data_IF_146933498967
#
_entry.id   IF_146933498967
#
_cell.length_a   1.000
_cell.length_b   1.000
_cell.length_c   1.000
_cell.angle_alpha   90.00
_cell.angle_beta   90.00
_cell.angle_gamma   90.00
#
_symmetry.space_group_name_H-M   'P 1'
#
loop_
_entity.id
_entity.type
_entity.pdbx_description
1 polymer ?
#
# COMPACT_ATOMS: atom_id res chain seq x y z
N UNK A 1 -1.60 0.24 9.67
CA UNK A 1 -0.14 -0.67 10.39
C UNK A 1 -0.47 -2.41 9.92
N UNK A 2 0.51 -2.45 8.94
CA UNK A 2 0.21 -4.20 8.82
C UNK A 2 0.53 -5.30 9.83
N UNK A 3 0.18 -6.07 10.15
CA UNK A 3 0.35 -6.88 11.99
C UNK A 3 -0.12 -8.13 11.20
N UNK A 4 1.27 -8.70 10.96
CA UNK A 4 1.85 -10.14 10.39
C UNK A 4 1.81 -10.93 11.05
N UNK A 5 1.82 -10.73 12.55
CA UNK A 5 1.46 -12.29 13.80
C UNK A 5 -0.16 -12.52 13.53
N UNK A 6 -0.89 -11.38 13.46
CA UNK A 6 -2.49 -11.73 13.05
C UNK A 6 -3.36 -11.57 11.78
N UNK A 7 -2.22 -11.78 10.93
CA UNK A 7 -2.22 -11.22 8.93
C UNK A 7 -3.71 -9.79 9.00
N UNK A 8 -4.01 -9.37 10.02
CA UNK A 8 -4.38 -8.00 9.72
C UNK A 8 -3.63 -6.69 8.81
N UNK A 9 -4.48 -6.12 8.88
CA UNK A 9 -4.06 -4.95 8.12
C UNK A 9 -5.23 -3.64 8.59
N UNK A 10 -4.52 -3.04 9.56
CA UNK A 10 -5.25 -2.39 10.44
C UNK A 10 -5.35 -0.92 9.75
N UNK A 11 -6.15 0.49 10.01
CA UNK A 11 -5.83 1.49 10.43
C UNK A 11 -4.82 2.05 11.22
N UNK A 12 -4.73 3.31 11.35
CA UNK A 12 -3.53 4.33 12.26
C UNK A 12 -4.55 4.17 13.69
N UNK A 13 -6.14 4.14 13.90
CA UNK A 13 -6.58 3.64 14.66
C UNK A 13 -6.78 2.56 15.48
N UNK A 14 -5.19 1.38 14.93
CA UNK A 14 -5.99 -0.40 15.65
C UNK A 14 -6.97 -0.86 15.20
N UNK A 15 -8.01 -0.21 14.26
CA UNK A 15 -9.26 -1.00 14.02
C UNK A 15 -8.53 -1.90 13.02
N UNK A 16 -9.40 -3.33 12.78
CA UNK A 16 -8.98 -4.07 11.33
C UNK A 16 -9.57 -3.55 10.03
N UNK A 17 -9.13 -3.22 8.93
CA UNK A 17 -9.67 -2.78 7.88
C UNK A 17 -9.97 -4.13 6.65
N UNK A 18 -8.52 -5.10 6.71
CA UNK A 18 -8.89 -6.19 5.89
C UNK A 18 -7.98 -7.24 6.22
N UNK A 19 -8.18 -8.54 6.09
CA UNK A 19 -7.40 -9.49 6.15
C UNK A 19 -5.89 -9.04 5.20
N UNK A 20 -4.97 -9.77 5.67
CA UNK A 20 -3.54 -9.18 4.99
C UNK A 20 -3.42 -9.90 3.64
N UNK A 21 -4.07 -11.02 3.27
CA UNK A 21 -4.39 -11.95 2.23
C UNK A 21 -4.99 -11.23 1.39
N UNK A 22 -6.08 -10.54 1.41
CA UNK A 22 -7.06 -9.88 0.77
C UNK A 22 -6.14 -8.21 0.37
N UNK A 23 -4.84 -7.88 0.89
CA UNK A 23 -4.45 -6.68 0.56
C UNK A 23 -3.53 -6.82 -0.77
N UNK A 24 -3.74 -6.10 -1.35
CA UNK A 24 -2.89 -6.18 -2.48
C UNK A 24 -2.09 -4.33 -2.84
N UNK A 25 -0.44 -4.19 -3.38
CA UNK A 25 0.05 -3.40 -3.06
C UNK A 25 -0.22 -3.04 -4.92
N UNK A 26 -0.58 -1.80 -5.22
CA UNK A 26 -0.48 -1.49 -6.50
C UNK A 26 -0.37 0.18 -6.46
N UNK A 27 0.37 0.50 -8.04
CA UNK A 27 0.97 1.68 -8.34
C UNK A 27 -0.45 2.26 -9.03
N UNK A 28 -0.71 3.52 -8.83
CA UNK A 28 -1.99 4.11 -9.34
C UNK A 28 -1.47 5.43 -10.20
N UNK A 29 -1.37 5.93 -11.29
CA UNK A 29 -1.42 7.09 -11.81
C UNK A 29 -2.31 8.34 -11.32
N UNK A 30 -2.24 9.64 -11.29
CA UNK A 30 -2.88 10.08 -10.55
C UNK A 30 -3.37 11.99 -10.93
N UNK A 31 -4.16 12.02 -11.67
CA UNK A 31 -4.23 13.36 -12.75
C UNK A 31 -3.86 14.58 -12.64
N UNK A 32 -3.01 14.51 -11.33
CA UNK A 32 -2.67 16.12 -11.15
C UNK A 32 -0.76 15.79 -10.68
N UNK A 33 -0.54 14.33 -11.19
CA UNK A 33 0.83 14.51 -11.07
C UNK A 33 1.72 13.28 -11.65
N UNK A 34 2.90 13.31 -12.73
CA UNK A 34 3.70 12.72 -13.43
C UNK A 34 3.49 11.25 -12.56
N UNK A 35 3.69 11.78 -11.35
CA UNK A 35 4.14 10.37 -10.78
C UNK A 35 3.51 9.56 -9.69
N UNK A 36 3.19 8.18 -10.44
CA UNK A 36 2.54 7.25 -9.29
C UNK A 36 2.02 7.19 -7.97
N UNK A 37 0.95 6.80 -7.59
CA UNK A 37 1.15 7.04 -6.20
C UNK A 37 0.93 5.50 -5.71
N UNK A 38 0.89 5.58 -4.41
CA UNK A 38 1.09 3.45 -3.93
C UNK A 38 0.20 3.32 -3.14
N UNK A 39 -0.80 2.85 -3.75
CA UNK A 39 -2.07 2.35 -2.33
C UNK A 39 -1.84 1.04 -2.31
N UNK A 40 -2.80 0.89 -0.98
CA UNK A 40 -3.24 -0.54 -0.88
C UNK A 40 -4.71 -1.16 -1.44
N UNK A 41 -4.82 -1.64 -1.85
CA UNK A 41 -6.27 -2.40 -2.05
C UNK A 41 -6.61 -3.26 -1.65
N UNK A 42 -7.48 -3.04 -0.84
CA UNK A 42 -8.45 -3.90 -0.36
C UNK A 42 -9.97 -3.85 -0.44
N UNK A 43 -10.70 -5.33 -0.52
CA UNK A 43 -12.13 -5.27 -0.68
C UNK A 43 -13.01 -4.50 -0.33
N UNK A 44 -12.78 -3.69 0.88
CA UNK A 44 -14.00 -2.66 1.06
C UNK A 44 -13.22 -1.21 0.96
N UNK A 45 -12.43 -0.76 0.29
CA UNK A 45 -11.42 0.86 0.03
C UNK A 45 -9.96 0.54 -0.66
N UNK A 46 -9.91 1.68 -1.63
CA UNK A 46 -8.55 1.66 -1.56
C UNK A 46 -7.99 2.92 -0.96
N UNK A 47 -6.76 2.55 -0.03
CA UNK A 47 -6.14 3.65 1.12
C UNK A 47 -4.49 4.02 0.04
N UNK A 48 -4.13 5.21 0.69
CA UNK A 48 -2.76 6.00 -0.23
C UNK A 48 -2.02 5.40 0.74
N UNK A 49 -1.00 4.69 0.36
CA UNK A 49 0.28 4.11 1.20
C UNK A 49 1.13 5.57 1.14
N UNK A 50 1.34 5.91 0.12
CA UNK A 50 2.46 7.10 -0.26
C UNK A 50 2.12 7.81 -1.53
N UNK A 51 2.27 8.40 -1.16
CA UNK A 51 1.46 9.79 -2.97
C UNK A 51 3.55 9.82 -3.27
N UNK A 52 3.47 9.32 -4.71
CA UNK A 52 4.56 9.86 -5.58
C UNK A 52 5.05 11.35 -5.91
N UNK A 53 6.17 12.09 -5.39
CA UNK A 53 6.43 13.17 -5.71
C UNK A 53 7.52 13.24 -6.52
N UNK A 54 7.22 13.79 -7.73
CA UNK A 54 8.00 14.18 -8.89
C UNK A 54 9.37 14.83 -8.62
N UNK A 55 9.46 15.47 -7.18
CA UNK A 55 10.77 16.03 -6.82
C UNK A 55 11.91 14.92 -6.02
N UNK A 56 10.63 14.03 -5.10
CA UNK A 56 11.28 13.50 -4.25
C UNK A 56 11.65 11.65 -4.44
N UNK A 57 12.79 11.67 -5.61
CA UNK A 57 12.37 10.37 -6.17
C UNK A 57 11.29 9.39 -6.45
N UNK A 58 10.91 8.89 -7.91
CA UNK A 58 9.60 8.13 -8.25
C UNK A 58 9.75 7.10 -7.04
N UNK A 59 8.13 6.23 -7.19
CA UNK A 59 7.76 5.16 -6.35
C UNK A 59 8.92 4.04 -6.85
N UNK A 60 9.19 3.86 -7.55
CA UNK A 60 10.10 2.44 -7.98
C UNK A 60 9.88 1.54 -7.87
N UNK A 61 10.07 0.60 -7.74
CA UNK A 61 9.56 -0.80 -6.95
C UNK A 61 9.39 -1.14 -5.64
N UNK A 62 8.94 -0.05 -5.15
CA UNK A 62 8.26 -0.29 -3.76
C UNK A 62 7.09 -1.36 -3.58
N UNK A 63 5.95 -0.73 -4.54
CA UNK A 63 4.86 -1.78 -4.48
C UNK A 63 5.59 -3.48 -4.46
N UNK A 64 7.03 -3.97 -4.81
CA UNK A 64 7.37 -4.79 -5.08
C UNK A 64 8.07 -5.47 -3.70
N UNK A 65 9.08 -4.34 -2.74
CA UNK A 65 9.60 -4.37 -1.86
C UNK A 65 8.29 -4.52 -0.83
N UNK A 66 7.53 -3.72 -1.10
CA UNK A 66 6.66 -3.92 0.35
C UNK A 66 5.55 -5.60 0.04
N UNK A 67 5.14 -6.11 -1.24
CA UNK A 67 4.79 -6.99 -1.11
C UNK A 67 5.95 -8.22 -0.49
N UNK A 68 7.12 -7.99 -0.75
CA UNK A 68 7.70 -9.09 -0.12
C UNK A 68 8.13 -8.60 1.62
N UNK A 69 8.42 -7.22 1.83
CA UNK A 69 8.28 -6.99 3.32
C UNK A 69 6.72 -7.49 4.52
N UNK A 70 6.17 -7.37 3.35
CA UNK A 70 4.58 -8.11 4.25
C UNK A 70 4.35 -9.51 3.81
N UNK A 71 4.31 -9.78 2.81
CA UNK A 71 3.71 -11.62 2.40
C UNK A 71 4.69 -12.40 2.39
N UNK A 72 6.42 -11.97 2.64
CA UNK A 72 8.01 -12.83 2.29
C UNK A 72 7.53 -13.40 0.65
N UNK A 73 7.24 -13.10 -0.19
CA UNK A 73 7.21 -13.59 -1.61
C UNK A 73 8.12 -12.92 -2.29
#
# INVERSE_FOLDING_TARGET
MFDRAHRVYRDGTGAAIAPLDQVRFERRMQRTSSSPKLVAVTPSDVRILKRGNPFGGGIGSLDTILTHAVFGR
#
